data_IF_117395053091
#
_entry.id   IF_117395053091
#
_cell.length_a   1.000
_cell.length_b   1.000
_cell.length_c   1.000
_cell.angle_alpha   90.00
_cell.angle_beta   90.00
_cell.angle_gamma   90.00
#
_symmetry.space_group_name_H-M   'P 1'
#
loop_
_entity.id
_entity.type
_entity.pdbx_description
1 polymer ?
#
# COMPACT_ATOMS: atom_id res chain seq x y z
N UNK A 1 -7.16 10.06 -3.41
CA UNK A 1 -8.00 11.14 -3.00
C UNK A 1 -7.72 11.83 -1.78
N UNK A 2 -8.54 12.21 -0.63
CA UNK A 2 -8.38 13.24 0.38
C UNK A 2 -7.62 13.20 1.47
N UNK A 3 -6.82 11.18 1.40
CA UNK A 3 -5.48 11.35 2.09
C UNK A 3 -4.46 10.43 1.30
N UNK A 4 -4.79 11.15 -0.06
CA UNK A 4 -3.43 10.65 -0.91
C UNK A 4 -3.80 9.36 -1.55
N UNK A 5 -4.34 8.59 -1.18
CA UNK A 5 -4.34 6.57 -1.60
C UNK A 5 -5.26 6.79 -2.58
N UNK A 6 -5.28 5.47 -3.71
CA UNK A 6 -6.61 5.22 -4.48
C UNK A 6 -7.64 4.28 -3.75
N UNK A 7 -8.68 3.93 -3.87
CA UNK A 7 -9.94 3.11 -3.56
C UNK A 7 -9.63 2.32 -5.38
N UNK A 8 -10.69 1.41 -5.01
CA UNK A 8 -10.66 0.36 -6.00
C UNK A 8 -11.55 0.27 -7.00
N UNK A 9 -12.62 1.31 -7.15
CA UNK A 9 -13.69 1.23 -8.00
C UNK A 9 -14.15 2.90 -8.21
N UNK A 10 -14.26 3.69 -6.74
CA UNK A 10 -15.07 4.71 -7.04
C UNK A 10 -14.16 5.73 -5.67
N UNK A 11 -14.23 7.28 -5.99
CA UNK A 11 -13.94 7.63 -4.93
C UNK A 11 -13.96 7.52 -3.30
N UNK A 12 -13.60 7.33 -2.40
CA UNK A 12 -13.33 7.55 -1.07
C UNK A 12 -14.20 8.61 -0.20
N UNK A 13 -15.65 8.79 -1.00
CA UNK A 13 -16.34 9.88 -0.21
C UNK A 13 -17.50 9.81 1.50
N UNK A 14 -17.59 8.43 1.43
CA UNK A 14 -18.21 7.54 2.74
C UNK A 14 -17.14 8.58 3.65
N UNK A 15 -17.92 8.35 5.06
CA UNK A 15 -17.56 8.44 6.50
C UNK A 15 -16.72 7.03 6.76
N UNK A 16 -15.80 6.61 7.21
CA UNK A 16 -15.55 5.15 7.77
C UNK A 16 -16.24 5.04 8.49
N UNK A 17 -16.77 5.45 9.76
CA UNK A 17 -17.94 5.59 10.84
C UNK A 17 -18.98 4.78 10.54
N UNK A 18 -19.53 4.31 9.06
CA UNK A 18 -20.17 4.03 8.42
C UNK A 18 -20.06 2.44 8.45
N UNK A 19 -18.80 1.93 8.58
CA UNK A 19 -18.95 0.35 8.74
C UNK A 19 -19.08 -0.06 10.44
N UNK A 20 -19.62 1.09 10.96
CA UNK A 20 -19.99 0.45 12.45
C UNK A 20 -21.67 0.00 12.20
N UNK A 21 -22.23 0.20 10.56
CA UNK A 21 -23.57 -0.44 10.54
C UNK A 21 -23.52 -1.72 9.76
N UNK A 22 -22.55 -2.29 9.45
CA UNK A 22 -21.63 -3.18 8.51
C UNK A 22 -22.63 -4.61 9.27
N UNK A 23 -23.55 -5.23 8.61
CA UNK A 23 -24.67 -5.78 8.98
C UNK A 23 -23.87 -7.63 8.67
N UNK A 24 -22.88 -7.46 8.49
CA UNK A 24 -22.12 -8.67 7.57
C UNK A 24 -20.93 -9.38 8.79
N UNK A 25 -21.57 -10.03 9.31
CA UNK A 25 -20.70 -10.59 10.33
C UNK A 25 -19.72 -11.49 10.38
N UNK A 26 -19.43 -11.64 9.00
CA UNK A 26 -17.92 -12.52 8.54
C UNK A 26 -17.04 -11.28 7.98
N UNK A 27 -17.47 -10.27 7.28
CA UNK A 27 -16.50 -9.42 6.01
C UNK A 27 -16.32 -8.62 6.89
N UNK A 28 -15.18 -7.71 6.61
CA UNK A 28 -14.84 -6.63 6.97
C UNK A 28 -14.49 -5.37 6.05
N UNK A 29 -15.08 -3.91 6.17
CA UNK A 29 -14.58 -3.55 5.28
C UNK A 29 -15.05 -3.63 4.05
N UNK A 30 -16.78 -3.68 3.89
CA UNK A 30 -17.42 -4.21 2.88
C UNK A 30 -18.57 -2.50 2.78
N UNK A 31 -18.98 -2.00 3.78
CA UNK A 31 -19.74 -0.66 3.30
C UNK A 31 -19.34 0.59 2.63
N UNK A 32 -17.78 1.11 2.84
CA UNK A 32 -17.31 2.11 2.30
C UNK A 32 -16.06 1.87 1.60
N UNK A 33 -16.02 2.67 0.37
CA UNK A 33 -14.90 2.38 0.05
C UNK A 33 -14.03 2.84 0.13
N UNK A 34 -12.55 2.24 0.71
CA UNK A 34 -11.33 2.92 1.55
C UNK A 34 -10.23 3.38 0.54
N UNK A 35 -8.98 3.79 0.73
CA UNK A 35 -7.77 4.01 0.03
C UNK A 35 -7.13 2.77 0.42
N UNK A 36 -6.56 1.77 -0.68
CA UNK A 36 -5.44 0.80 -0.66
C UNK A 36 -3.94 0.74 -0.95
N UNK A 37 -3.06 -0.01 -0.51
CA UNK A 37 -1.60 0.62 -0.28
C UNK A 37 -1.59 0.03 -1.72
N UNK A 38 -2.10 -1.22 -2.54
CA UNK A 38 -1.93 -1.57 -3.59
C UNK A 38 -2.85 -1.31 -4.70
N UNK A 39 -3.75 -0.46 -4.87
CA UNK A 39 -3.91 0.68 -5.67
C UNK A 39 -3.31 1.33 -5.80
N UNK A 40 -2.72 2.28 -4.89
CA UNK A 40 -1.88 3.72 -4.80
C UNK A 40 -0.88 2.67 -5.46
N UNK A 41 0.09 1.86 -4.72
CA UNK A 41 1.61 1.72 -5.31
C UNK A 41 1.44 1.09 -7.04
N UNK A 42 -0.02 0.67 -7.28
CA UNK A 42 0.01 0.83 -8.31
C UNK A 42 0.12 1.78 -9.64
N UNK A 43 -0.72 2.39 -8.87
CA UNK A 43 -0.55 3.56 -9.74
C UNK A 43 0.50 4.43 -9.74
N UNK A 44 0.90 4.75 -8.82
CA UNK A 44 2.20 5.45 -8.85
C UNK A 44 3.33 4.62 -9.89
N UNK A 45 3.27 3.81 -9.99
CA UNK A 45 4.33 2.98 -10.89
C UNK A 45 3.83 3.00 -12.10
N UNK A 46 2.67 3.05 -12.44
CA UNK A 46 2.28 3.13 -13.83
C UNK A 46 1.89 4.89 -14.14
N UNK A 47 1.70 5.88 -13.41
CA UNK A 47 2.37 7.64 -13.57
C UNK A 47 3.24 7.96 -13.49
N UNK A 48 4.27 6.81 -12.92
CA UNK A 48 5.66 7.60 -13.14
C UNK A 48 5.83 6.81 -14.67
N UNK A 49 5.82 5.54 -14.88
CA UNK A 49 6.03 5.35 -16.12
C UNK A 49 5.50 6.46 -17.50
N UNK A 50 4.55 6.97 -17.52
CA UNK A 50 3.51 7.63 -18.01
C UNK A 50 4.67 9.27 -18.15
N UNK A 51 4.66 9.44 -16.70
CA UNK A 51 5.47 10.91 -16.63
C UNK A 51 6.85 10.85 -17.52
N UNK A 52 7.14 9.80 -17.41
CA UNK A 52 8.59 9.32 -18.17
C UNK A 52 8.40 9.33 -19.97
N UNK A 53 6.80 8.81 -20.40
CA UNK A 53 6.78 8.91 -21.57
C UNK A 53 6.55 9.83 -22.36
N UNK A 54 5.59 10.88 -21.27
CA UNK A 54 4.59 11.98 -21.66
C UNK A 54 4.94 13.47 -20.55
N UNK A 55 6.26 13.66 -20.76
CA UNK A 55 6.50 14.29 -19.76
C UNK A 55 6.01 15.68 -19.42
N UNK A 56 5.29 16.12 -20.88
CA UNK A 56 4.50 17.75 -20.33
C UNK A 56 2.88 17.43 -20.30
N UNK A 57 2.69 16.66 -20.57
CA UNK A 57 1.34 16.06 -19.97
C UNK A 57 0.51 15.78 -18.74
N UNK A 58 -0.01 16.84 -18.60
CA UNK A 58 -0.63 17.08 -16.59
C UNK A 58 0.46 17.16 -15.82
N UNK A 59 1.91 17.23 -15.88
CA UNK A 59 2.41 17.03 -15.06
C UNK A 59 2.86 17.65 -13.96
N UNK A 60 2.15 18.69 -13.72
CA UNK A 60 2.12 19.15 -12.00
C UNK A 60 0.77 18.22 -11.33
N UNK A 61 -0.05 17.58 -12.00
CA UNK A 61 -1.29 16.90 -11.56
C UNK A 61 -0.59 15.30 -11.38
N UNK A 62 0.18 15.42 -11.94
CA UNK A 62 0.85 14.16 -12.00
C UNK A 62 1.81 13.67 -10.69
N UNK A 63 2.87 15.07 -10.91
CA UNK A 63 3.60 15.21 -9.98
C UNK A 63 2.78 15.18 -8.42
N UNK A 64 1.78 15.67 -8.31
CA UNK A 64 1.26 16.09 -7.12
C UNK A 64 0.64 15.21 -6.41
N UNK A 65 -0.21 14.46 -7.51
CA UNK A 65 -0.57 12.98 -7.29
C UNK A 65 0.71 11.84 -6.62
N UNK A 66 1.60 11.59 -7.52
CA UNK A 66 2.61 10.85 -6.40
C UNK A 66 3.04 10.96 -5.42
N UNK A 67 3.11 12.58 -5.55
CA UNK A 67 4.48 12.55 -4.13
C UNK A 67 3.08 12.65 -2.44
N UNK A 68 1.39 12.50 -3.13
CA UNK A 68 0.39 12.27 -1.59
C UNK A 68 0.34 11.11 -1.94
N UNK A 69 0.55 10.28 -2.95
CA UNK A 69 0.48 8.73 -2.96
C UNK A 69 1.51 8.49 -2.20
N UNK A 70 2.55 8.47 -2.23
CA UNK A 70 4.07 8.13 -1.36
C UNK A 70 3.73 8.34 -0.49
N UNK A 71 3.06 9.59 0.35
CA UNK A 71 3.21 10.45 1.77
C UNK A 71 1.47 8.54 2.07
N UNK A 72 1.37 8.31 1.53
CA UNK A 72 -0.36 7.93 1.96
C UNK A 72 0.85 6.12 2.17
N UNK A 73 1.67 5.95 1.67
CA UNK A 73 2.12 4.31 1.51
C UNK A 73 3.03 5.16 2.69
N UNK A 74 3.56 5.60 2.77
CA UNK A 74 4.73 5.80 4.27
C UNK A 74 3.72 6.03 5.41
N UNK A 75 2.43 6.73 5.46
CA UNK A 75 1.71 7.05 6.73
C UNK A 75 0.64 5.68 6.69
N UNK A 76 0.53 4.73 5.96
CA UNK A 76 -0.08 3.47 6.03
C UNK A 76 0.86 2.69 6.30
N UNK A 77 2.06 2.58 6.58
CA UNK A 77 3.16 1.63 7.23
C UNK A 77 2.94 1.49 8.51
N UNK A 78 2.96 0.02 9.19
CA UNK A 78 2.70 -0.35 10.09
C UNK A 78 4.23 -0.47 11.09
N UNK A 79 3.82 -0.60 12.48
CA UNK A 79 5.21 0.39 13.02
C UNK A 79 6.36 -0.92 13.04
N UNK A 80 6.05 -2.51 12.58
CA UNK A 80 7.11 -3.45 12.41
C UNK A 80 7.52 -3.30 11.04
N UNK A 81 6.88 -2.08 9.99
CA UNK A 81 7.61 -1.91 8.83
C UNK A 81 7.06 -2.63 7.60
N UNK A 82 5.77 -3.57 7.91
CA UNK A 82 4.86 -4.00 7.30
C UNK A 82 3.68 -3.20 6.17
N UNK A 83 3.14 -3.67 5.46
CA UNK A 83 1.87 -3.28 4.80
C UNK A 83 0.66 -4.44 5.14
N UNK A 84 -0.52 -4.07 5.48
CA UNK A 84 -1.63 -4.95 5.47
C UNK A 84 -2.16 -4.62 3.59
N UNK A 85 -2.29 -6.48 3.46
CA UNK A 85 -2.83 -6.47 2.06
C UNK A 85 -4.35 -6.86 2.14
N UNK A 86 -5.09 -5.90 1.16
CA UNK A 86 -6.41 -6.18 0.96
C UNK A 86 -6.65 -7.29 0.04
N UNK A 87 -5.69 -7.38 -0.83
CA UNK A 87 -6.10 -8.95 -2.08
C UNK A 87 -5.29 -9.87 -2.35
N UNK A 88 -4.25 -9.73 -1.25
CA UNK A 88 -3.94 -11.01 -1.41
C UNK A 88 -3.09 -11.18 0.51
N UNK A 89 -2.87 -12.45 0.75
CA UNK A 89 -2.09 -12.83 2.02
C UNK A 89 -0.57 -12.45 2.12
N UNK A 90 0.04 -11.73 3.18
CA UNK A 90 -0.74 -10.45 3.74
C UNK A 90 0.32 -9.21 3.35
N UNK A 91 1.32 -9.32 4.11
CA UNK A 91 2.16 -8.82 4.49
C UNK A 91 2.93 -8.62 3.60
N UNK A 92 3.42 -10.20 3.26
CA UNK A 92 4.55 -10.10 1.93
C UNK A 92 3.96 -9.19 0.72
N UNK A 93 2.73 -9.45 0.36
CA UNK A 93 2.35 -9.39 -0.36
C UNK A 93 2.13 -7.44 -0.65
N UNK A 94 1.54 -7.17 0.43
CA UNK A 94 1.38 -5.66 0.34
C UNK A 94 2.90 -4.80 0.19
N UNK A 95 3.77 -5.37 1.29
CA UNK A 95 5.04 -5.05 1.60
C UNK A 95 5.64 -4.73 -0.43
N UNK A 96 5.29 -5.85 -1.22
CA UNK A 96 5.97 -5.73 -2.16
C UNK A 96 5.37 -4.64 -3.39
N UNK A 97 4.33 -4.33 -2.98
CA UNK A 97 3.50 -3.59 -3.89
C UNK A 97 4.02 -2.01 -3.43
N UNK A 98 3.83 -1.76 -1.72
CA UNK A 98 4.67 -0.46 -1.77
C UNK A 98 5.95 0.07 -1.84
N UNK A 99 6.90 -1.17 -1.70
CA UNK A 99 8.58 -1.10 -1.84
C UNK A 99 8.55 -0.79 -3.66
N UNK A 100 8.01 -1.59 -4.53
CA UNK A 100 7.87 -1.47 -6.09
C UNK A 100 7.40 0.12 -6.03
N UNK A 101 6.56 0.90 -5.85
CA UNK A 101 6.09 2.27 -6.08
C UNK A 101 6.96 2.84 -4.98
N UNK A 102 7.46 2.76 -4.07
CA UNK A 102 8.38 4.21 -3.46
C UNK A 102 9.76 4.17 -4.14
N UNK A 103 10.08 2.67 -4.56
CA UNK A 103 11.39 2.81 -5.88
C UNK A 103 11.30 3.64 -7.04
N UNK A 104 9.73 3.19 -7.46
CA UNK A 104 9.72 3.76 -8.65
C UNK A 104 9.51 4.97 -8.34
N UNK A 105 8.98 5.86 -7.30
CA UNK A 105 8.98 7.12 -7.32
C UNK A 105 10.36 7.82 -6.85
N UNK A 106 11.42 7.07 -6.67
CA UNK A 106 13.00 7.82 -6.59
C UNK A 106 13.02 7.79 -5.57
N UNK A 107 12.40 6.86 -4.21
CA UNK A 107 13.01 6.61 -3.00
C UNK A 107 14.23 5.15 -2.74
N UNK A 108 14.94 5.17 -2.30
CA UNK A 108 16.04 4.78 -1.78
C UNK A 108 16.64 3.70 -0.30
N UNK A 109 16.96 3.16 -0.48
CA UNK A 109 17.95 2.63 1.22
C UNK A 109 17.99 3.63 2.18
N UNK A 110 18.65 4.90 1.15
CA UNK A 110 19.62 6.14 1.99
C UNK A 110 18.45 6.98 2.79
N UNK A 111 17.58 7.74 1.82
CA UNK A 111 16.88 8.27 1.84
C UNK A 111 14.94 8.11 2.30
N UNK A 112 14.67 7.19 2.46
CA UNK A 112 13.51 6.58 3.17
C UNK A 112 13.56 5.73 3.78
N UNK A 113 13.20 6.30 5.51
CA UNK A 113 12.92 5.00 6.23
C UNK A 113 11.85 4.08 6.28
N UNK A 114 10.65 4.27 5.17
CA UNK A 114 10.07 3.16 5.45
C UNK A 114 11.06 1.96 4.56
N UNK A 115 11.58 2.02 3.19
CA UNK A 115 12.00 1.54 2.59
C UNK A 115 13.26 0.42 3.66
N UNK A 116 13.64 1.25 4.53
CA UNK A 116 14.53 0.37 5.54
C UNK A 116 13.86 -0.38 6.42
N UNK A 117 12.91 0.30 7.11
CA UNK A 117 11.49 -0.80 8.02
C UNK A 117 11.19 -1.31 6.68
N UNK A 118 10.68 -1.70 6.08
CA UNK A 118 10.22 -2.89 4.98
C UNK A 118 11.25 -3.52 4.69
N UNK A 119 12.03 -3.42 4.63
CA UNK A 119 13.57 -4.79 4.02
C UNK A 119 13.77 -5.14 5.42
N UNK A 120 13.79 -4.61 6.79
CA UNK A 120 14.65 -5.27 8.08
C UNK A 120 13.02 -5.78 8.42
N UNK A 121 11.48 -5.92 8.05
CA UNK A 121 11.07 -6.68 8.60
C UNK A 121 10.90 -7.87 7.54
N UNK A 122 10.92 -8.20 5.96
CA UNK A 122 11.41 -8.95 5.34
C UNK A 122 12.22 -10.13 5.48
N UNK A 123 13.18 -9.45 6.41
CA UNK A 123 14.87 -10.50 6.50
C UNK A 123 14.46 -11.12 7.63
N UNK A 124 13.85 -10.44 8.96
CA UNK A 124 13.04 -11.23 9.86
C UNK A 124 12.45 -12.20 9.62
N UNK A 125 11.54 -12.18 8.50
CA UNK A 125 10.78 -13.26 8.46
C UNK A 125 10.85 -14.58 7.68
N UNK A 126 12.13 -14.08 6.58
CA UNK A 126 12.65 -15.10 6.32
C UNK A 126 13.04 -16.60 6.34
N UNK A 127 12.72 -17.59 6.04
CA UNK A 127 12.88 -18.82 6.18
C UNK A 127 14.44 -18.86 6.17
N UNK A 128 14.76 -20.15 6.96
CA UNK A 128 16.10 -20.77 6.52
C UNK A 128 16.50 -21.40 5.45
N UNK A 129 14.92 -21.86 4.53
CA UNK A 129 15.37 -22.44 2.97
C UNK A 129 15.51 -20.80 1.78
N UNK A 130 15.52 -20.02 3.26
CA UNK A 130 15.51 -18.20 1.46
C UNK A 130 13.95 -18.28 1.62
N UNK A 131 13.22 -18.53 1.84
CA UNK A 131 11.81 -18.59 1.11
C UNK A 131 11.15 -17.53 1.78
N UNK A 132 9.59 -17.09 1.87
CA UNK A 132 8.68 -16.61 2.86
C UNK A 132 7.33 -17.07 2.30
N UNK A 133 6.79 -17.37 3.67
CA UNK A 133 5.32 -17.96 3.71
C UNK A 133 5.04 -17.21 4.40
N UNK A 134 3.14 -17.02 4.28
CA UNK A 134 2.43 -16.60 5.28
C UNK A 134 0.99 -17.69 5.05
N UNK A 135 0.61 -18.09 6.46
CA UNK A 135 -0.96 -18.34 6.65
C UNK A 135 -1.91 -17.79 6.04
N UNK A 136 -2.94 -18.22 5.60
CA UNK A 136 -4.28 -17.43 5.35
C UNK A 136 -4.82 -16.75 6.67
N UNK A 137 -4.46 -17.28 8.00
CA UNK A 137 -4.92 -16.60 9.32
C UNK A 137 -3.71 -15.30 9.20
N UNK A 138 -2.96 -14.96 8.69
CA UNK A 138 -1.96 -13.61 8.95
C UNK A 138 -3.02 -12.50 8.78
N UNK A 139 -4.27 -13.02 7.77
CA UNK A 139 -4.94 -11.78 7.42
C UNK A 139 -6.01 -11.49 8.57
N UNK A 140 -6.69 -12.64 9.43
CA UNK A 140 -7.67 -12.43 10.10
C UNK A 140 -7.40 -12.41 11.89
N UNK A 141 -5.85 -12.54 12.11
CA UNK A 141 -5.05 -12.14 12.92
C UNK A 141 -3.98 -11.04 13.18
N UNK A 142 -3.57 -10.51 12.02
CA UNK A 142 -3.10 -9.27 11.23
C UNK A 142 -1.52 -9.81 12.32
N UNK A 143 -1.16 -10.72 11.93
CA UNK A 143 0.45 -11.12 12.62
C UNK A 143 0.79 -11.71 11.66
N UNK A 144 2.39 -11.30 10.97
CA UNK A 144 2.84 -12.38 10.30
C UNK A 144 3.57 -13.74 10.73
N UNK A 145 3.25 -15.05 10.35
CA UNK A 145 3.32 -16.40 10.48
C UNK A 145 4.02 -17.27 9.56
#
# INVERSE_FOLDING_TARGET
>A
GKKGGLPVWEPSEAVEWLELLNPIEFFEETIVELEYVECTASAIQALVLFKKLYPEHRKKEVENFIANAVRFLEDKQTSDGSWYGNWGIYFTYASWFALGALVAAGKTYENCAAIRKAVKFLLTIQREDGGWGESHLSCSKKVCR
#
